data_IF_014899145015
#
_entry.id   IF_014899145015
#
_cell.length_a   1.000
_cell.length_b   1.000
_cell.length_c   1.000
_cell.angle_alpha   90.00
_cell.angle_beta   90.00
_cell.angle_gamma   90.00
#
_symmetry.space_group_name_H-M   'P 1'
#
loop_
_entity.id
_entity.type
_entity.pdbx_description
1 polymer ?
#
# COMPACT_ATOMS: atom_id res chain seq x y z
N UNK A 1 22.07 -31.30 -6.53
CA UNK A 1 20.93 -31.47 -6.04
C UNK A 1 20.03 -29.87 -6.89
N UNK A 2 19.31 -30.82 -7.79
CA UNK A 2 18.46 -30.15 -8.78
C UNK A 2 17.40 -30.06 -7.79
N UNK A 3 17.37 -28.26 -7.81
CA UNK A 3 16.19 -27.72 -7.71
C UNK A 3 15.31 -28.13 -8.04
N UNK A 4 14.36 -28.34 -7.58
CA UNK A 4 12.84 -28.69 -8.00
C UNK A 4 12.37 -27.47 -8.15
N UNK A 5 11.98 -27.20 -9.73
CA UNK A 5 11.28 -26.21 -9.49
C UNK A 5 9.69 -25.90 -9.30
N UNK A 6 9.57 -25.72 -8.00
CA UNK A 6 8.59 -25.51 -7.49
C UNK A 6 7.35 -24.56 -8.60
N UNK A 7 6.40 -25.84 -9.03
CA UNK A 7 5.47 -24.78 -10.00
C UNK A 7 4.87 -23.55 -9.29
N UNK A 8 5.27 -22.54 -9.60
CA UNK A 8 4.49 -21.51 -8.77
C UNK A 8 3.47 -21.14 -9.50
N UNK A 9 1.98 -21.19 -9.01
CA UNK A 9 0.89 -21.82 -9.38
C UNK A 9 1.00 -20.13 -10.70
N UNK A 10 -0.15 -20.06 -11.57
CA UNK A 10 -0.25 -19.46 -12.74
C UNK A 10 -1.02 -18.28 -12.36
N UNK A 11 -0.74 -17.27 -11.50
CA UNK A 11 -1.06 -16.06 -11.60
C UNK A 11 -2.09 -15.59 -12.41
N UNK A 12 -3.13 -14.84 -12.61
CA UNK A 12 -3.67 -14.10 -13.73
C UNK A 12 -4.79 -13.42 -12.57
N UNK A 13 -5.11 -12.10 -13.72
CA UNK A 13 -5.87 -10.48 -12.88
C UNK A 13 -7.16 -11.67 -12.47
N UNK A 14 -7.75 -12.25 -13.27
CA UNK A 14 -9.29 -12.81 -13.32
C UNK A 14 -9.27 -13.80 -11.65
N UNK A 15 -7.87 -14.67 -11.66
CA UNK A 15 -7.60 -15.20 -10.18
C UNK A 15 -7.43 -14.08 -8.54
N UNK A 16 -6.94 -13.12 -9.07
CA UNK A 16 -6.83 -12.20 -8.38
C UNK A 16 -7.68 -11.57 -7.78
N UNK A 17 -8.63 -11.13 -8.50
CA UNK A 17 -9.52 -10.65 -8.14
C UNK A 17 -10.82 -11.40 -7.13
N UNK A 18 -11.05 -12.44 -8.07
CA UNK A 18 -11.73 -13.38 -7.29
C UNK A 18 -11.38 -13.79 -6.29
N UNK A 19 -10.11 -14.40 -6.11
CA UNK A 19 -9.28 -14.55 -4.73
C UNK A 19 -9.91 -13.70 -3.39
N UNK A 20 -9.75 -12.48 -4.09
CA UNK A 20 -9.54 -10.74 -2.87
C UNK A 20 -10.83 -10.60 -2.83
N UNK A 21 -12.06 -11.40 -3.67
CA UNK A 21 -13.36 -11.00 -3.36
C UNK A 21 -14.35 -12.05 -2.51
N UNK A 22 -13.46 -12.91 -2.87
CA UNK A 22 -14.75 -14.42 -2.67
C UNK A 22 -14.12 -15.11 -1.32
N UNK A 23 -12.79 -15.15 -1.22
CA UNK A 23 -11.99 -15.69 -0.34
C UNK A 23 -12.56 -15.54 1.22
N UNK A 24 -12.60 -16.28 2.27
CA UNK A 24 -13.26 -16.53 3.54
C UNK A 24 -12.64 -15.37 3.89
N UNK A 25 -13.28 -14.41 4.95
CA UNK A 25 -12.51 -13.68 5.44
C UNK A 25 -11.54 -13.88 6.51
N UNK A 26 -11.57 -14.57 7.51
CA UNK A 26 -10.92 -14.45 8.44
C UNK A 26 -9.13 -15.47 7.54
N UNK A 27 -9.39 -16.03 6.59
CA UNK A 27 -8.46 -16.42 5.91
C UNK A 27 -7.24 -15.23 5.06
N UNK A 28 -7.91 -13.90 5.15
CA UNK A 28 -7.49 -12.61 4.29
C UNK A 28 -7.01 -11.43 5.58
N UNK A 29 -7.89 -12.11 6.75
CA UNK A 29 -7.79 -10.62 7.41
C UNK A 29 -6.80 -10.16 8.33
N UNK A 30 -5.74 -10.95 7.98
CA UNK A 30 -4.22 -10.47 8.56
C UNK A 30 -3.67 -9.65 7.83
N UNK A 31 -4.33 -9.23 6.41
CA UNK A 31 -4.04 -7.87 5.34
C UNK A 31 -4.08 -6.46 6.32
N UNK A 32 -5.12 -6.51 7.60
CA UNK A 32 -5.53 -5.39 7.80
C UNK A 32 -4.20 -5.39 8.85
N UNK A 33 -3.21 -5.72 9.50
CA UNK A 33 -1.54 -5.51 9.76
C UNK A 33 -1.08 -4.78 8.67
N UNK A 34 -1.06 -4.54 7.76
CA UNK A 34 -0.59 -4.15 6.90
C UNK A 34 -0.93 -2.59 6.99
N UNK A 35 -2.33 -2.37 7.66
CA UNK A 35 -2.71 -1.31 7.62
C UNK A 35 -2.38 -0.81 8.80
N UNK A 36 -2.68 -1.50 9.72
CA UNK A 36 -1.20 -0.99 11.19
C UNK A 36 -0.39 -0.60 11.02
N UNK A 37 0.57 -1.58 10.93
CA UNK A 37 1.48 -1.54 10.42
C UNK A 37 2.10 0.19 9.55
N UNK A 38 1.44 0.24 8.52
CA UNK A 38 1.93 1.46 7.53
C UNK A 38 1.51 2.79 7.80
N UNK A 39 0.11 2.37 8.51
CA UNK A 39 -0.67 3.69 9.18
C UNK A 39 0.28 3.73 10.25
N UNK A 40 0.67 3.38 11.11
CA UNK A 40 1.35 3.97 12.62
C UNK A 40 2.86 4.49 11.87
N UNK A 41 3.09 3.67 10.66
CA UNK A 41 4.75 4.80 10.31
C UNK A 41 4.40 5.99 9.83
N UNK A 42 3.59 6.47 9.21
CA UNK A 42 2.94 7.28 8.87
C UNK A 42 2.57 8.50 10.24
N UNK A 43 1.79 8.05 11.33
CA UNK A 43 1.56 8.45 12.24
C UNK A 43 2.56 9.14 12.81
N UNK A 44 3.74 8.22 13.33
CA UNK A 44 4.99 8.16 13.89
C UNK A 44 5.73 9.56 12.92
N UNK A 45 5.75 9.47 11.65
CA UNK A 45 6.41 10.32 11.00
C UNK A 45 6.34 11.96 11.06
N UNK A 46 4.77 11.72 11.25
CA UNK A 46 4.46 13.16 11.73
C UNK A 46 4.75 13.78 12.98
N UNK A 47 5.24 12.89 13.90
CA UNK A 47 5.58 13.44 15.02
C UNK A 47 7.16 13.79 15.49
N UNK A 48 7.84 13.47 14.30
CA UNK A 48 9.22 13.77 13.98
C UNK A 48 9.23 14.39 12.85
N UNK A 49 10.68 14.57 12.24
CA UNK A 49 11.24 14.89 11.13
C UNK A 49 11.94 13.81 10.60
N UNK A 50 11.26 13.11 9.82
CA UNK A 50 12.10 12.31 9.07
C UNK A 50 12.33 12.60 7.60
N UNK A 51 13.59 12.59 7.27
CA UNK A 51 13.77 12.40 5.39
C UNK A 51 13.27 13.96 5.18
N UNK A 52 12.78 13.95 3.89
CA UNK A 52 12.16 15.09 3.41
C UNK A 52 10.99 15.79 4.16
N UNK A 53 10.45 15.24 5.24
CA UNK A 53 9.14 15.48 6.13
C UNK A 53 8.05 16.13 5.01
N UNK A 54 7.58 15.34 4.02
CA UNK A 54 7.09 15.83 2.91
C UNK A 54 5.53 15.82 2.88
N UNK A 55 5.26 14.25 3.91
CA UNK A 55 4.30 13.85 4.25
C UNK A 55 3.20 15.33 5.31
N UNK A 56 4.45 15.50 6.20
CA UNK A 56 4.01 16.37 7.85
C UNK A 56 4.14 18.16 6.66
N UNK A 57 4.90 18.42 5.94
CA UNK A 57 4.58 19.15 4.79
C UNK A 57 3.52 19.51 4.50
N UNK A 58 2.91 18.76 3.20
CA UNK A 58 1.39 19.03 3.28
C UNK A 58 0.27 18.62 4.26
N UNK A 59 0.56 18.87 5.56
CA UNK A 59 -0.50 19.39 6.55
C UNK A 59 -0.11 20.61 7.15
N UNK A 60 0.70 21.09 6.31
CA UNK A 60 1.10 22.39 7.21
C UNK A 60 -0.23 23.22 6.24
N UNK A 61 -0.35 24.79 7.26
CA UNK A 61 -1.55 25.31 7.22
C UNK A 61 -1.17 26.44 5.63
N UNK A 62 -0.35 26.53 5.05
CA UNK A 62 0.38 26.85 3.23
C UNK A 62 -0.06 26.25 2.24
N UNK A 63 0.13 24.45 2.44
CA UNK A 63 0.27 23.84 1.65
C UNK A 63 -1.42 23.20 1.22
N UNK A 64 -1.98 23.30 2.69
CA UNK A 64 -3.36 22.97 2.55
C UNK A 64 -4.27 24.12 2.03
N UNK A 65 -4.12 25.51 1.77
CA UNK A 65 -4.87 26.39 1.11
C UNK A 65 -4.34 26.27 -0.64
N UNK A 66 -2.88 25.82 -0.65
CA UNK A 66 -2.70 25.31 -2.28
C UNK A 66 -3.38 23.98 -2.56
N UNK A 67 -3.26 23.26 -1.73
CA UNK A 67 -3.83 21.61 -2.49
C UNK A 67 -5.28 20.92 -1.70
N UNK A 68 -5.25 22.20 -1.12
CA UNK A 68 -6.65 21.92 -0.26
C UNK A 68 -6.71 20.48 0.73
N UNK A 69 -8.37 20.73 1.42
CA UNK A 69 -8.11 19.47 2.33
C UNK A 69 -9.34 18.38 1.99
N UNK A 70 -8.81 17.18 1.15
CA UNK A 70 -9.87 15.91 0.75
C UNK A 70 -8.74 15.01 0.78
N UNK A 71 -9.34 14.04 0.54
CA UNK A 71 -9.00 12.29 0.39
C UNK A 71 -7.83 12.48 -0.18
N UNK A 72 -7.78 12.68 -1.52
CA UNK A 72 -6.49 13.13 -2.22
C UNK A 72 -4.91 13.34 -1.83
N UNK A 73 -5.09 14.85 -1.07
CA UNK A 73 -4.32 15.43 -0.14
C UNK A 73 -3.46 14.89 0.93
N UNK A 74 -4.65 13.62 1.64
CA UNK A 74 -4.43 12.92 2.91
C UNK A 74 -3.68 11.69 2.01
N UNK A 75 -3.97 11.36 1.40
CA UNK A 75 -3.47 9.78 0.22
C UNK A 75 -1.60 10.37 0.41
N UNK A 76 -1.72 11.35 -0.92
CA UNK A 76 -0.22 11.88 -0.46
C UNK A 76 0.19 12.51 0.94
N UNK A 77 0.22 12.65 1.92
CA UNK A 77 0.08 13.14 3.33
C UNK A 77 1.10 11.86 4.04
N UNK A 78 -0.35 10.89 3.68
CA UNK A 78 0.03 9.83 4.76
C UNK A 78 0.89 9.08 3.96
N UNK A 79 0.83 8.56 2.59
CA UNK A 79 1.75 7.67 2.27
C UNK A 79 3.51 8.21 1.90
N UNK A 80 3.72 9.53 2.13
CA UNK A 80 4.87 10.41 1.38
C UNK A 80 5.71 10.16 3.08
N UNK A 81 4.38 10.52 3.90
CA UNK A 81 5.05 10.21 5.47
C UNK A 81 5.58 9.21 6.07
N UNK A 82 4.75 7.62 5.44
CA UNK A 82 5.47 6.89 6.07
C UNK A 82 6.74 6.09 5.28
N UNK A 83 7.00 6.28 4.00
CA UNK A 83 8.04 6.78 3.04
C UNK A 83 9.13 7.36 3.40
N UNK A 84 9.29 8.43 4.05
CA UNK A 84 10.07 9.43 4.92
C UNK A 84 10.85 8.92 5.79
N UNK A 85 9.81 8.14 6.67
CA UNK A 85 10.34 7.59 8.16
C UNK A 85 11.16 6.27 8.04
N UNK A 86 10.28 5.44 6.97
CA UNK A 86 11.48 4.28 6.02
C UNK A 86 12.66 5.05 5.42
N UNK A 87 12.98 5.45 4.62
CA UNK A 87 14.04 6.22 3.88
C UNK A 87 14.74 6.75 4.79
N UNK A 88 14.56 7.28 6.09
CA UNK A 88 15.12 8.06 6.84
C UNK A 88 15.62 6.81 8.04
N UNK A 89 15.58 5.40 7.81
CA UNK A 89 16.04 4.97 8.54
C UNK A 89 15.48 4.63 10.02
N UNK A 90 14.50 5.14 10.39
CA UNK A 90 13.73 5.32 11.53
C UNK A 90 13.16 3.94 11.93
N UNK A 91 13.43 3.28 13.37
CA UNK A 91 13.22 2.37 14.21
C UNK A 91 11.61 1.56 14.04
N UNK A 92 10.96 1.75 12.80
CA UNK A 92 9.34 1.71 12.85
C UNK A 92 9.43 0.58 11.95
N UNK A 93 8.86 -0.18 12.38
CA UNK A 93 8.04 -1.47 11.36
C UNK A 93 7.40 -1.09 10.12
N UNK A 94 7.25 -1.43 9.06
CA UNK A 94 6.48 -1.38 7.91
C UNK A 94 6.22 -2.64 7.16
N UNK A 95 5.12 -2.80 6.95
CA UNK A 95 4.65 -4.05 5.99
C UNK A 95 5.28 -3.90 4.74
N UNK A 96 6.15 -4.69 3.87
CA UNK A 96 6.84 -4.36 2.61
C UNK A 96 5.44 -5.47 1.40
N UNK A 97 5.56 -5.19 0.24
CA UNK A 97 5.40 -6.07 -0.62
C UNK A 97 6.29 -6.53 -1.44
N UNK A 98 6.43 -7.85 -1.89
CA UNK A 98 7.42 -8.38 -3.01
C UNK A 98 8.66 -7.80 -2.36
N UNK A 99 8.87 -7.65 -1.02
CA UNK A 99 10.47 -7.73 -0.17
C UNK A 99 10.51 -6.20 -0.58
N UNK A 100 9.72 -5.11 -0.82
CA UNK A 100 10.09 -3.30 -0.84
C UNK A 100 9.05 -2.75 0.10
N UNK A 101 9.77 -2.41 1.25
CA UNK A 101 8.67 -1.69 2.37
C UNK A 101 8.01 -0.61 1.79
N UNK A 102 8.31 0.19 0.80
CA UNK A 102 8.12 1.30 0.18
C UNK A 102 6.91 0.93 -1.06
N UNK A 103 6.86 -0.30 -1.54
CA UNK A 103 6.16 -0.71 -2.15
C UNK A 103 4.85 -1.28 -1.56
N UNK A 104 5.10 -1.61 -0.15
CA UNK A 104 4.19 -2.29 0.39
C UNK A 104 3.15 -0.79 1.38
N UNK A 105 4.10 0.34 1.84
CA UNK A 105 3.37 1.66 1.92
C UNK A 105 2.53 1.93 0.68
N UNK A 106 2.83 2.09 -0.61
CA UNK A 106 2.44 2.65 -1.69
C UNK A 106 0.98 1.65 -2.12
N UNK A 107 1.13 0.47 -1.78
CA UNK A 107 -0.03 -0.61 -2.25
C UNK A 107 -1.41 -0.29 -0.84
N UNK A 108 -0.64 0.15 0.33
CA UNK A 108 -1.62 0.21 1.26
C UNK A 108 -2.26 1.37 1.88
N UNK A 109 -1.62 2.31 2.02
CA UNK A 109 -2.12 3.78 2.64
C UNK A 109 -2.60 4.11 1.98
N UNK A 110 -2.78 4.22 0.23
CA UNK A 110 -3.54 5.02 -0.62
C UNK A 110 -5.37 4.54 0.02
N UNK A 111 -5.37 3.30 -0.20
CA UNK A 111 -6.35 2.47 0.06
C UNK A 111 -7.31 2.53 1.20
N UNK A 112 -6.12 2.45 2.22
CA UNK A 112 -6.77 2.45 3.74
C UNK A 112 -7.32 4.16 4.18
N UNK A 113 -6.45 5.25 3.54
CA UNK A 113 -6.89 6.65 3.30
C UNK A 113 -8.29 6.45 2.69
N UNK A 114 -7.92 6.17 1.56
CA UNK A 114 -9.38 6.28 0.73
C UNK A 114 -10.57 5.69 1.90
N UNK A 115 -10.66 4.45 2.16
CA UNK A 115 -11.83 3.75 2.85
C UNK A 115 -12.35 4.26 4.52
N UNK A 116 -11.03 4.83 4.97
CA UNK A 116 -11.10 5.10 6.13
C UNK A 116 -12.16 6.57 5.81
N UNK A 117 -11.98 7.49 4.91
CA UNK A 117 -12.87 9.34 4.89
C UNK A 117 -14.01 8.39 4.33
N UNK A 118 -13.60 7.54 3.23
CA UNK A 118 -15.48 7.52 2.79
C UNK A 118 -16.39 5.95 3.60
N UNK A 119 -16.30 5.93 4.66
CA UNK A 119 -16.95 5.47 5.49
C UNK A 119 -16.96 3.65 4.92
N UNK A 120 -15.81 3.15 4.53
CA UNK A 120 -16.06 2.06 3.99
C UNK A 120 -15.74 0.92 5.67
N UNK A 121 -16.41 -0.75 5.20
CA UNK A 121 -16.41 -1.27 6.02
C UNK A 121 -15.02 -2.05 6.42
N UNK A 122 -14.73 -2.98 7.33
CA UNK A 122 -13.73 -3.48 7.35
C UNK A 122 -13.54 -4.78 6.39
N UNK A 123 -14.89 -5.08 6.35
CA UNK A 123 -14.89 -5.85 4.78
C UNK A 123 -14.31 -5.59 3.80
N UNK A 124 -15.09 -4.41 3.47
CA UNK A 124 -14.38 -3.67 2.11
C UNK A 124 -12.84 -3.51 2.05
N UNK A 125 -12.78 -2.71 3.49
CA UNK A 125 -11.10 -2.43 3.43
C UNK A 125 -10.15 -4.19 2.94
N UNK A 126 -10.39 -5.01 3.92
CA UNK A 126 -9.70 -6.07 3.62
C UNK A 126 -9.89 -6.57 2.07
N UNK A 127 -10.56 -6.61 1.41
CA UNK A 127 -11.00 -7.20 0.32
C UNK A 127 -10.40 -5.86 -1.07
N UNK A 128 -10.29 -4.70 -0.22
CA UNK A 128 -9.57 -3.68 -1.19
C UNK A 128 -7.68 -4.16 -1.15
N UNK A 129 -7.65 -4.31 -0.12
CA UNK A 129 -5.90 -4.29 0.49
C UNK A 129 -5.62 -6.15 -0.43
N UNK A 130 -6.82 -6.89 -0.24
CA UNK A 130 -6.11 -7.94 -0.40
C UNK A 130 -5.98 -7.58 -2.47
N UNK A 131 -6.89 -7.32 -3.02
CA UNK A 131 -6.76 -6.87 -4.44
C UNK A 131 -5.55 -5.88 -5.13
N UNK A 132 -5.50 -4.88 -4.11
CA UNK A 132 -4.57 -4.12 -4.24
C UNK A 132 -2.71 -5.05 -4.58
N UNK A 133 -2.84 -5.78 -3.13
CA UNK A 133 -1.21 -6.26 -2.71
C UNK A 133 -1.03 -7.63 -3.49
N UNK A 134 -2.29 -7.77 -4.11
CA UNK A 134 -2.24 -9.39 -4.93
C UNK A 134 -1.89 -8.65 -6.50
N UNK A 135 -2.89 -7.83 -6.74
CA UNK A 135 -2.38 -7.39 -8.16
C UNK A 135 -1.17 -6.67 -8.02
N UNK A 136 0.11 -6.59 -7.22
CA UNK A 136 1.77 -5.94 -6.88
C UNK A 136 2.38 -7.12 -7.23
N UNK A 137 1.89 -8.16 -6.57
CA UNK A 137 2.33 -9.47 -6.46
C UNK A 137 2.16 -10.04 -8.06
N UNK A 138 0.65 -9.87 -8.89
CA UNK A 138 0.61 -10.27 -10.29
C UNK A 138 1.73 -9.29 -11.20
N UNK A 139 2.04 -8.01 -11.36
CA UNK A 139 2.28 -7.39 -12.18
C UNK A 139 4.01 -8.02 -11.76
N UNK A 140 4.26 -8.39 -10.83
CA UNK A 140 5.83 -8.74 -10.24
C UNK A 140 6.53 -10.18 -10.69
N UNK A 141 5.17 -10.83 -10.69
CA UNK A 141 5.43 -11.76 -11.39
C UNK A 141 6.58 -11.93 -13.19
N UNK A 142 5.82 -10.51 -13.88
CA UNK A 142 6.10 -10.71 -14.98
C UNK A 142 7.55 -10.34 -15.51
N UNK A 143 7.79 -9.33 -13.69
CA UNK A 143 8.91 -8.31 -14.67
C UNK A 143 10.46 -9.03 -13.91
N UNK A 144 10.61 -10.03 -13.31
CA UNK A 144 11.95 -10.86 -12.66
C UNK A 144 12.20 -10.43 -11.28
N UNK A 145 13.38 -11.30 -11.02
CA UNK A 145 13.89 -10.76 -9.90
C UNK A 145 14.66 -9.40 -9.85
N UNK A 146 15.37 -9.40 -10.85
CA UNK A 146 15.62 -8.11 -11.13
C UNK A 146 15.09 -7.05 -12.53
N UNK A 147 14.58 -5.80 -12.12
CA UNK A 147 13.68 -4.88 -13.24
C UNK A 147 14.35 -3.92 -13.37
N UNK A 148 14.26 -3.10 -14.70
CA UNK A 148 14.46 -1.48 -14.38
C UNK A 148 13.22 -0.56 -14.18
N UNK A 149 12.04 -1.51 -13.62
CA UNK A 149 11.11 -0.42 -13.70
C UNK A 149 10.83 -0.28 -12.22
N UNK A 150 10.29 0.97 -11.67
CA UNK A 150 10.14 1.43 -10.57
C UNK A 150 8.95 0.71 -9.81
N UNK A 151 9.24 -0.07 -8.60
CA UNK A 151 8.57 -0.58 -7.98
C UNK A 151 7.32 0.33 -7.61
N UNK A 152 7.17 1.47 -7.61
CA UNK A 152 6.75 2.74 -7.17
C UNK A 152 5.08 2.51 -8.10
N UNK A 153 5.63 2.15 -9.45
CA UNK A 153 4.53 2.31 -10.35
C UNK A 153 3.55 1.52 -10.17
N UNK A 154 4.18 0.05 -10.10
CA UNK A 154 3.59 -1.25 -9.45
C UNK A 154 3.00 -1.17 -8.31
N UNK A 155 3.69 -0.79 -7.45
CA UNK A 155 2.55 0.07 -6.75
C UNK A 155 1.25 0.38 -6.24
N UNK A 156 1.73 1.52 -7.34
CA UNK A 156 0.35 2.65 -7.46
C UNK A 156 -0.52 2.33 -8.17
N UNK A 157 -0.29 0.82 -9.29
CA UNK A 157 -1.04 0.58 -10.20
C UNK A 157 -2.47 -0.29 -9.19
N UNK A 158 -1.60 -1.11 -8.13
CA UNK A 158 -2.08 -2.08 -7.07
C UNK A 158 -3.01 -1.35 -6.51
N UNK A 159 -2.54 0.08 -5.47
CA UNK A 159 -3.11 1.05 -5.12
C UNK A 159 -4.63 1.31 -5.51
N UNK A 160 -4.41 1.45 -6.89
CA UNK A 160 -5.76 2.47 -7.86
C UNK A 160 -6.80 1.14 -8.32
N UNK A 161 -6.43 -0.19 -8.14
CA UNK A 161 -7.63 -1.64 -8.55
C UNK A 161 -8.06 -1.38 -6.93
N UNK A 162 -7.79 -1.46 -5.99
CA UNK A 162 -8.04 -1.51 -4.54
C UNK A 162 -9.59 -0.10 -4.57
N UNK A 163 -8.39 1.24 -4.92
CA UNK A 163 -9.34 2.33 -4.58
C UNK A 163 -10.53 2.39 -5.51
N UNK A 164 -10.54 1.89 -6.91
CA UNK A 164 -11.55 1.48 -7.75
C UNK A 164 -12.43 0.56 -7.57
N UNK A 165 -12.14 -0.45 -7.08
CA UNK A 165 -13.05 -1.32 -6.30
C UNK A 165 -13.85 -0.65 -5.15
N UNK A 166 -13.34 -0.13 -4.18
CA UNK A 166 -14.23 0.67 -3.13
C UNK A 166 -15.05 2.15 -3.52
N UNK A 167 -15.18 2.50 -4.80
CA UNK A 167 -15.36 3.72 -5.33
C UNK A 167 -17.15 3.17 -5.76
#
# INVERSE_FOLDING_TARGET
>A
AEEEEETSPELNLYKVYDFALTAPLDEIRFILDTARLNKAAAEQAFKGNYGHSLGKMLRGTYEHKVMGDSVFSHILSYTSAACDARMAGAMIPVMSNSGSGNQGISATLPVVVFAEENGKTEEELIRALMLSHLTVIYIKQSLGRLSALCGCVVAATGSSCGITWLM
#
